data_IF_513757015133
#
_entry.id   IF_513757015133
#
_cell.length_a   1.000
_cell.length_b   1.000
_cell.length_c   1.000
_cell.angle_alpha   90.00
_cell.angle_beta   90.00
_cell.angle_gamma   90.00
#
_symmetry.space_group_name_H-M   'P 1'
#
loop_
_entity.id
_entity.type
_entity.pdbx_description
1 polymer ?
#
# COMPACT_ATOMS: atom_id res chain seq x y z
N UNK A 1 12.23 -3.93 -4.06
CA UNK A 1 12.54 -2.56 -3.21
C UNK A 1 12.20 -1.36 -3.61
N UNK A 2 13.03 -0.55 -3.91
CA UNK A 2 12.86 0.84 -4.59
C UNK A 2 13.68 1.67 -4.95
N UNK A 3 13.93 2.28 -6.09
CA UNK A 3 15.38 2.94 -6.79
C UNK A 3 15.18 4.19 -6.21
N UNK A 4 15.77 4.18 -4.92
CA UNK A 4 15.59 5.20 -4.29
C UNK A 4 16.06 6.71 -4.87
N UNK A 5 17.02 6.39 -5.58
CA UNK A 5 18.10 8.00 -6.60
C UNK A 5 17.15 8.22 -7.10
N UNK A 6 15.81 7.72 -7.67
CA UNK A 6 14.96 8.46 -8.85
C UNK A 6 14.60 10.15 -7.98
N UNK A 7 14.42 10.65 -9.14
CA UNK A 7 14.93 12.05 -8.86
C UNK A 7 13.07 12.64 -8.64
N UNK A 8 12.52 11.99 -8.32
CA UNK A 8 11.04 12.26 -8.02
C UNK A 8 10.60 11.96 -6.34
N UNK A 9 11.68 11.27 -5.73
CA UNK A 9 11.66 11.08 -4.66
C UNK A 9 11.82 12.25 -3.83
N UNK A 10 13.28 12.79 -4.55
CA UNK A 10 13.98 14.04 -3.83
C UNK A 10 14.63 13.65 -2.78
N UNK A 11 14.99 12.42 -2.44
CA UNK A 11 15.46 12.22 -1.24
C UNK A 11 14.38 11.35 -0.16
N UNK A 12 13.65 11.81 0.10
CA UNK A 12 12.86 11.09 0.87
C UNK A 12 12.37 9.58 1.09
N UNK A 13 12.61 8.74 -0.27
CA UNK A 13 12.84 7.55 -0.36
C UNK A 13 14.37 6.57 0.15
N UNK A 14 14.07 6.48 1.41
CA UNK A 14 15.09 5.37 2.15
C UNK A 14 15.56 3.77 2.15
N UNK A 15 16.24 3.71 2.60
CA UNK A 15 16.03 2.36 2.74
C UNK A 15 15.78 1.35 4.17
N UNK A 16 14.92 0.66 4.48
CA UNK A 16 14.98 -0.18 5.20
C UNK A 16 15.78 -1.21 5.59
N UNK A 17 15.56 -2.49 4.37
CA UNK A 17 16.02 -3.67 5.02
C UNK A 17 15.68 -4.64 3.21
N UNK A 18 16.57 -5.67 3.18
CA UNK A 18 16.22 -6.38 2.13
C UNK A 18 16.41 -8.15 2.57
N UNK A 19 15.43 -8.67 2.43
CA UNK A 19 15.09 -9.98 3.06
C UNK A 19 15.49 -11.46 1.45
N UNK A 20 15.86 -10.24 0.48
CA UNK A 20 16.42 -11.36 -0.82
C UNK A 20 17.74 -11.49 -0.60
N UNK A 21 18.54 -12.46 -0.82
CA UNK A 21 19.76 -12.69 -0.48
C UNK A 21 20.55 -12.59 -1.90
N UNK A 22 21.93 -12.21 -2.02
CA UNK A 22 22.57 -12.24 -2.68
C UNK A 22 22.13 -10.75 -4.10
N UNK A 23 21.28 -10.46 -3.39
CA UNK A 23 20.43 -9.19 -4.25
C UNK A 23 20.90 -7.57 -3.78
N UNK A 24 21.74 -6.58 -4.52
CA UNK A 24 21.40 -5.23 -4.04
C UNK A 24 20.46 -4.80 -3.38
N UNK A 25 20.59 -4.21 -2.55
CA UNK A 25 19.81 -2.83 -1.93
C UNK A 25 19.48 -2.11 -2.80
N UNK A 26 18.29 -2.10 -3.95
CA UNK A 26 17.90 -1.37 -4.93
C UNK A 26 16.12 -2.56 -5.37
N UNK A 27 16.11 -1.69 -6.46
CA UNK A 27 15.11 -2.19 -6.55
C UNK A 27 15.16 -2.74 -8.09
N UNK A 28 15.06 -3.59 -8.53
CA UNK A 28 15.71 -4.56 -9.76
C UNK A 28 14.22 -5.21 -10.57
N UNK A 29 13.14 -5.05 -10.19
CA UNK A 29 12.53 -5.22 -11.17
C UNK A 29 11.31 -4.14 -11.61
N UNK A 30 11.61 -2.99 -10.29
CA UNK A 30 10.51 -1.76 -11.15
C UNK A 30 9.54 -1.58 -10.82
N UNK A 31 8.58 -2.23 -9.64
CA UNK A 31 7.44 -2.99 -9.48
C UNK A 31 7.09 -2.21 -8.16
N UNK A 32 8.48 -1.75 -7.00
CA UNK A 32 8.33 -1.29 -5.81
C UNK A 32 8.91 0.09 -6.36
N UNK A 33 9.47 0.57 -6.76
CA UNK A 33 9.52 1.97 -7.90
C UNK A 33 8.14 2.60 -8.19
N UNK A 34 7.48 1.99 -8.51
CA UNK A 34 6.12 2.15 -9.28
C UNK A 34 5.23 2.52 -8.36
N UNK A 35 5.15 1.29 -7.19
CA UNK A 35 4.35 1.59 -5.98
C UNK A 35 4.41 2.27 -5.46
N UNK A 36 5.65 2.70 -4.65
CA UNK A 36 6.40 4.00 -3.84
C UNK A 36 6.84 5.02 -4.99
N UNK A 37 6.01 5.26 -5.71
CA UNK A 37 6.21 6.13 -6.80
C UNK A 37 4.49 6.85 -6.76
N UNK A 38 3.84 6.39 -6.55
CA UNK A 38 1.87 6.55 -6.68
C UNK A 38 1.67 6.80 -5.30
N UNK A 39 2.14 6.29 -3.87
CA UNK A 39 2.08 6.53 -2.89
C UNK A 39 2.38 8.02 -2.75
N UNK A 40 3.74 8.42 -3.08
CA UNK A 40 4.60 9.59 -2.45
C UNK A 40 5.78 10.08 -3.74
N UNK A 41 6.13 9.82 -4.69
CA UNK A 41 6.34 11.10 -5.60
C UNK A 41 6.26 12.13 -6.12
N UNK A 42 6.82 13.04 -5.90
CA UNK A 42 6.14 14.51 -6.46
C UNK A 42 5.60 14.99 -7.69
N UNK A 43 5.52 13.69 -8.69
CA UNK A 43 4.65 14.22 -9.58
C UNK A 43 3.71 13.72 -9.71
N UNK A 44 3.70 11.62 -9.45
CA UNK A 44 2.42 10.98 -9.53
C UNK A 44 1.91 10.69 -8.25
N UNK A 45 2.64 11.19 -7.16
CA UNK A 45 2.21 10.64 -5.34
C UNK A 45 1.08 11.23 -5.19
N UNK A 46 0.52 10.71 -4.72
CA UNK A 46 -1.10 11.03 -3.53
C UNK A 46 0.03 12.00 -2.62
N UNK A 47 0.56 11.33 -1.63
CA UNK A 47 1.06 12.08 -0.38
C UNK A 47 2.38 12.33 -0.48
N UNK A 48 2.64 13.43 -1.59
CA UNK A 48 3.50 14.22 -1.74
C UNK A 48 4.94 14.56 -1.08
N UNK A 49 4.41 14.63 0.28
CA UNK A 49 5.77 14.91 1.41
C UNK A 49 6.03 13.53 2.12
N UNK A 50 5.41 12.58 1.89
CA UNK A 50 5.76 11.59 3.13
C UNK A 50 7.27 10.78 2.70
N UNK A 51 7.87 10.44 3.70
CA UNK A 51 8.49 9.43 3.99
C UNK A 51 8.81 8.02 3.44
N UNK A 52 9.36 7.59 2.56
CA UNK A 52 9.35 6.32 2.05
C UNK A 52 10.20 4.99 2.33
N UNK A 53 10.32 4.07 3.07
CA UNK A 53 10.83 3.00 3.23
C UNK A 53 10.92 1.88 2.33
N UNK A 54 11.61 1.41 2.10
CA UNK A 54 11.86 0.10 1.53
C UNK A 54 11.99 -0.55 2.26
N UNK A 55 11.38 -1.95 1.85
CA UNK A 55 11.51 -3.40 2.38
C UNK A 55 11.34 -4.34 1.27
N UNK A 56 12.87 -4.59 1.20
CA UNK A 56 12.82 -5.47 -0.49
C UNK A 56 12.31 -6.98 0.37
N UNK A 57 11.47 -7.82 -0.46
CA UNK A 57 10.52 -9.24 0.17
C UNK A 57 10.80 -9.75 -1.02
N UNK A 58 10.76 -8.93 -2.37
CA UNK A 58 10.92 -10.25 -3.64
C UNK A 58 12.24 -9.47 -4.02
N UNK A 59 12.58 -10.46 -5.20
CA UNK A 59 13.64 -10.45 -6.10
C UNK A 59 13.37 -9.44 -7.51
N UNK A 60 14.65 -9.59 -8.46
CA UNK A 60 14.34 -9.25 -9.66
C UNK A 60 13.40 -9.92 -10.38
N UNK A 61 12.78 -10.85 -10.34
CA UNK A 61 12.01 -11.33 -10.67
C UNK A 61 9.99 -11.22 -10.73
N UNK A 62 10.06 -10.42 -9.06
CA UNK A 62 9.09 -10.16 -8.69
C UNK A 62 8.80 -11.15 -7.87
N UNK A 63 9.31 -12.38 -7.68
CA UNK A 63 8.56 -13.62 -6.99
C UNK A 63 9.82 -13.41 -5.16
N UNK A 64 8.87 -13.71 -4.26
CA UNK A 64 9.58 -14.39 -2.95
C UNK A 64 8.52 -15.33 -2.21
N UNK A 65 9.47 -15.53 -1.28
CA UNK A 65 8.40 -16.67 -0.65
C UNK A 65 7.71 -15.60 0.90
N UNK A 66 6.69 -16.18 1.03
CA UNK A 66 5.73 -15.92 2.21
C UNK A 66 6.64 -15.80 3.50
N UNK A 67 7.48 -16.73 3.50
CA UNK A 67 8.57 -16.45 4.86
C UNK A 67 8.92 -14.84 5.05
N UNK A 68 9.59 -14.56 3.33
CA UNK A 68 10.09 -13.06 3.19
C UNK A 68 9.21 -12.11 4.01
N UNK A 69 7.93 -12.08 3.15
CA UNK A 69 7.29 -11.18 3.15
C UNK A 69 6.93 -11.17 4.53
N UNK A 70 6.40 -11.99 5.45
CA UNK A 70 6.49 -12.09 7.24
C UNK A 70 7.59 -11.75 7.57
N UNK A 71 8.77 -12.16 7.14
CA UNK A 71 9.79 -11.35 8.09
C UNK A 71 10.04 -9.91 7.91
N UNK A 72 9.43 -9.62 6.50
CA UNK A 72 9.39 -7.88 6.30
C UNK A 72 8.31 -7.27 7.16
N UNK A 73 7.21 -7.79 7.42
CA UNK A 73 6.52 -7.89 8.24
C UNK A 73 6.68 -7.26 9.47
N UNK A 74 7.46 -8.79 10.48
CA UNK A 74 7.94 -8.39 11.34
C UNK A 74 8.91 -7.53 11.63
N UNK A 75 10.21 -6.93 10.50
CA UNK A 75 11.04 -5.68 10.41
C UNK A 75 10.17 -4.32 10.96
N UNK A 76 8.40 -4.19 10.18
CA UNK A 76 8.33 -3.01 10.20
C UNK A 76 7.76 -2.40 11.49
N UNK A 77 7.07 -3.40 11.97
CA UNK A 77 6.54 -3.65 13.47
C UNK A 77 7.82 -3.45 14.45
N UNK A 78 8.97 -4.09 14.24
CA UNK A 78 10.36 -3.34 15.39
C UNK A 78 10.67 -2.37 15.19
N UNK A 79 11.21 -1.84 13.28
CA UNK A 79 11.27 -0.38 13.74
C UNK A 79 10.14 0.70 14.00
N UNK A 80 8.60 0.80 13.39
CA UNK A 80 7.87 1.45 14.58
C UNK A 80 7.58 1.13 15.72
N UNK A 81 7.99 0.60 16.43
CA UNK A 81 7.99 0.51 18.24
C UNK A 81 9.59 1.12 18.84
N UNK A 82 10.83 1.00 17.90
CA UNK A 82 11.59 1.70 18.17
C UNK A 82 11.41 3.13 18.13
N UNK A 83 10.84 3.45 16.88
CA UNK A 83 10.98 5.41 16.38
C UNK A 83 9.35 5.20 17.72
N UNK A 84 8.65 5.04 18.00
CA UNK A 84 7.96 5.32 19.17
C UNK A 84 8.11 5.47 20.28
N UNK A 85 8.86 4.25 20.37
CA UNK A 85 9.70 4.72 21.93
C UNK A 85 10.88 5.63 22.20
N UNK A 86 11.89 5.97 20.75
CA UNK A 86 12.36 6.91 20.89
C UNK A 86 11.65 8.39 20.83
N UNK A 87 10.40 8.91 20.29
CA UNK A 87 9.41 9.40 20.27
C UNK A 87 8.86 9.80 21.59
N UNK A 88 8.55 9.35 22.26
CA UNK A 88 7.71 9.33 23.63
C UNK A 88 9.06 9.40 24.32
N UNK A 89 10.22 9.10 24.70
CA UNK A 89 11.60 9.76 25.40
C UNK A 89 11.87 11.24 25.26
N UNK A 90 11.67 11.47 23.76
CA UNK A 90 11.97 12.42 23.59
C UNK A 90 10.71 13.68 23.41
N UNK A 91 9.70 13.66 24.13
CA UNK A 91 8.60 14.39 24.01
C UNK A 91 7.83 14.38 22.62
N UNK A 92 8.31 13.62 21.85
CA UNK A 92 7.77 13.79 20.43
C UNK A 92 6.40 12.93 20.17
N UNK A 93 5.27 13.09 19.19
CA UNK A 93 4.46 12.11 18.85
C UNK A 93 5.03 11.27 18.33
N UNK A 94 4.60 9.92 18.17
CA UNK A 94 4.82 8.18 17.56
C UNK A 94 4.79 9.27 15.94
N UNK A 95 5.07 8.00 15.53
CA UNK A 95 5.58 8.21 13.80
C UNK A 95 3.74 7.92 13.61
N UNK A 96 3.40 7.96 13.07
CA UNK A 96 2.08 7.87 11.74
C UNK A 96 2.85 6.82 10.58
N UNK A 97 2.12 5.62 10.59
CA UNK A 97 2.81 4.62 9.44
C UNK A 97 1.73 3.88 9.30
N UNK A 98 2.14 4.06 7.55
CA UNK A 98 1.30 3.06 6.22
C UNK A 98 1.92 1.96 5.68
N UNK A 99 1.90 0.62 5.94
CA UNK A 99 2.80 -0.28 5.22
C UNK A 99 1.93 -0.53 3.89
N UNK A 100 2.44 -1.01 2.54
CA UNK A 100 1.55 -1.18 1.56
C UNK A 100 2.37 -2.33 0.95
N UNK A 101 1.82 -3.45 0.86
CA UNK A 101 1.45 -4.69 0.42
C UNK A 101 0.72 -4.81 -0.43
N UNK A 102 1.30 -4.54 -1.63
CA UNK A 102 1.15 -4.69 -3.32
C UNK A 102 1.38 -6.16 -3.81
N UNK A 103 1.04 -6.94 -3.02
CA UNK A 103 1.81 -8.33 -3.53
C UNK A 103 0.13 -9.32 -3.04
N UNK A 104 0.53 -10.72 -3.57
CA UNK A 104 -0.35 -11.86 -3.38
C UNK A 104 0.41 -12.99 -3.04
N UNK A 105 -0.44 -13.77 -2.54
CA UNK A 105 -0.19 -15.37 -2.44
C UNK A 105 -1.27 -15.84 -2.18
N UNK A 106 -1.51 -17.01 -2.36
CA UNK A 106 -2.65 -18.47 -1.91
C UNK A 106 -2.69 -18.17 -0.25
N UNK A 107 -3.97 -18.57 0.04
CA UNK A 107 -4.26 -17.75 1.61
C UNK A 107 -3.43 -18.80 2.51
N UNK A 108 -3.05 -17.67 3.55
CA UNK A 108 -2.12 -18.35 4.22
C UNK A 108 -2.42 -17.44 5.74
N UNK A 109 -2.56 -18.39 6.93
CA UNK A 109 -3.20 -18.31 7.85
C UNK A 109 -1.77 -17.47 8.63
N UNK A 110 -0.89 -17.42 8.37
CA UNK A 110 0.69 -16.84 9.38
C UNK A 110 0.71 -15.46 8.53
N UNK A 111 1.07 -15.06 7.02
CA UNK A 111 0.26 -13.98 6.60
C UNK A 111 -0.32 -13.28 7.22
N UNK A 112 -1.75 -13.46 7.59
CA UNK A 112 -2.84 -13.05 7.55
C UNK A 112 -2.79 -12.68 9.24
N UNK A 113 -2.48 -13.61 9.77
CA UNK A 113 -2.13 -13.32 11.12
C UNK A 113 -1.01 -12.52 11.60
N UNK A 114 -0.13 -12.05 10.89
CA UNK A 114 0.96 -11.60 10.68
C UNK A 114 0.64 -9.84 10.90
N UNK A 115 -0.15 -9.68 9.68
CA UNK A 115 -0.98 -8.66 9.14
C UNK A 115 -1.78 -7.78 10.45
N UNK A 116 -2.50 -8.91 10.72
CA UNK A 116 -3.51 -8.38 11.67
C UNK A 116 -2.83 -7.83 13.01
N UNK A 117 -1.16 -8.55 13.48
CA UNK A 117 -0.91 -8.55 14.54
C UNK A 117 -0.01 -7.40 14.46
N UNK A 118 0.21 -7.05 13.30
CA UNK A 118 0.53 -5.19 12.95
C UNK A 118 -0.21 -4.05 13.46
N UNK A 119 -1.25 -4.66 12.50
CA UNK A 119 -2.73 -3.49 13.02
C UNK A 119 -3.03 -3.18 13.96
N UNK A 120 -3.41 -4.59 14.93
CA UNK A 120 -2.97 -4.49 16.57
C UNK A 120 -1.84 -3.47 16.93
N UNK A 121 -1.28 -3.68 16.20
CA UNK A 121 0.68 -2.87 17.09
C UNK A 121 -0.15 -1.30 16.78
N UNK A 122 -0.51 -0.94 15.64
CA UNK A 122 -1.04 0.70 15.08
C UNK A 122 -0.59 1.02 14.13
N UNK A 123 -0.13 0.01 13.10
CA UNK A 123 0.35 0.35 12.14
C UNK A 123 -0.81 0.31 10.68
N UNK A 124 -0.97 0.90 10.04
CA UNK A 124 -2.09 1.17 8.90
C UNK A 124 -1.97 0.12 7.89
N UNK A 125 -2.11 -1.10 7.54
CA UNK A 125 -1.87 -2.05 6.20
C UNK A 125 -2.72 -1.71 5.17
N UNK A 126 -2.64 -1.81 3.89
CA UNK A 126 -2.89 -1.26 2.72
C UNK A 126 -2.77 -2.62 2.01
N UNK A 127 -3.41 -3.66 1.27
CA UNK A 127 -3.56 -4.52 0.84
C UNK A 127 -3.71 -4.25 -0.57
N UNK A 128 -3.51 -5.41 -1.97
CA UNK A 128 -3.67 -5.25 -3.15
C UNK A 128 -5.07 -6.42 -3.09
N UNK A 129 -6.19 -6.71 -3.74
CA UNK A 129 -7.08 -7.45 -3.38
C UNK A 129 -6.68 -8.74 -4.87
N UNK A 130 -5.62 -8.62 -5.48
CA UNK A 130 -5.46 -9.90 -6.23
C UNK A 130 -5.90 -9.42 -7.86
N UNK A 131 -5.14 -9.84 -9.01
CA UNK A 131 -5.62 -10.04 -10.24
C UNK A 131 -5.67 -11.30 -10.70
N UNK A 132 -6.63 -12.12 -10.01
CA UNK A 132 -7.08 -13.30 -10.87
C UNK A 132 -7.90 -13.55 -11.03
N UNK A 133 -9.06 -12.50 -10.93
CA UNK A 133 -10.68 -12.51 -10.90
C UNK A 133 -11.66 -13.30 -9.91
N UNK A 134 -10.90 -13.28 -9.24
CA UNK A 134 -11.73 -14.28 -7.83
C UNK A 134 -12.14 -13.80 -6.37
N UNK A 135 -12.40 -14.75 -5.69
CA UNK A 135 -12.56 -14.10 -4.20
C UNK A 135 -11.67 -13.82 -3.67
N UNK A 136 -11.47 -12.61 -3.17
CA UNK A 136 -10.13 -11.67 -2.32
C UNK A 136 -10.09 -12.88 -0.99
N UNK A 137 -10.77 -13.23 -0.33
CA UNK A 137 -11.48 -14.26 0.54
C UNK A 137 -10.84 -15.36 0.57
N UNK A 138 -10.16 -15.70 -0.58
CA UNK A 138 -9.44 -17.17 -0.95
C UNK A 138 -8.05 -16.87 -1.01
N UNK A 139 -7.20 -15.74 -0.92
CA UNK A 139 -6.04 -14.95 -1.12
C UNK A 139 -5.61 -14.32 0.26
N UNK A 140 -4.12 -14.38 0.01
CA UNK A 140 -3.62 -13.31 1.16
C UNK A 140 -2.94 -12.59 1.12
N UNK A 141 -2.38 -11.42 1.61
CA UNK A 141 -3.21 -10.68 2.60
C UNK A 141 -4.27 -10.27 2.27
N UNK A 142 -5.16 -10.47 1.59
CA UNK A 142 -6.13 -9.42 0.96
C UNK A 142 -7.86 -10.03 1.66
N UNK A 143 -7.31 -11.35 2.40
CA UNK A 143 -8.65 -11.73 3.14
C UNK A 143 -8.86 -11.64 4.42
N UNK A 144 -7.26 -10.63 5.05
CA UNK A 144 -7.12 -10.43 6.49
C UNK A 144 -8.28 -9.06 6.43
N UNK A 145 -9.27 -9.03 7.43
CA UNK A 145 -10.16 -7.99 7.80
C UNK A 145 -9.57 -6.71 8.47
N UNK A 146 -8.86 -6.95 9.09
CA UNK A 146 -8.08 -5.31 9.94
C UNK A 146 -6.88 -4.80 8.67
N UNK A 147 -7.08 -4.97 7.49
CA UNK A 147 -6.03 -4.47 7.08
C UNK A 147 -7.38 -3.56 5.81
N UNK A 148 -6.75 -2.86 4.86
CA UNK A 148 -7.67 -1.93 3.78
C UNK A 148 -7.40 -3.12 2.63
N UNK A 149 -8.09 -3.69 1.58
CA UNK A 149 -7.85 -4.63 0.94
C UNK A 149 -8.47 -3.60 -0.01
N UNK A 150 -7.19 -3.68 -1.27
CA UNK A 150 -7.95 -2.81 -2.63
C UNK A 150 -8.35 -2.96 -3.54
N UNK A 151 -9.31 -2.98 -4.47
CA UNK A 151 -9.76 -3.57 -5.99
C UNK A 151 -9.61 -2.48 -6.54
N UNK A 152 -9.16 -2.91 -7.75
CA UNK A 152 -8.67 -1.78 -9.14
C UNK A 152 -10.02 -1.72 -9.82
N UNK A 153 -9.76 -0.05 -10.48
CA UNK A 153 -10.73 0.37 -11.53
C UNK A 153 -10.05 0.76 -12.77
N UNK A 154 -10.88 1.55 -13.63
CA UNK A 154 -10.10 2.26 -14.50
C UNK A 154 -10.98 3.26 -14.56
N UNK A 155 -10.15 4.16 -15.41
CA UNK A 155 -10.60 5.65 -15.55
C UNK A 155 -12.14 6.11 -16.16
N UNK A 156 -13.16 4.98 -16.32
CA UNK A 156 -14.61 4.98 -16.47
C UNK A 156 -14.95 4.59 -15.20
N UNK A 157 -15.15 4.71 -14.24
CA UNK A 157 -15.21 3.90 -13.13
C UNK A 157 -15.58 2.34 -12.99
N UNK A 158 -15.13 1.54 -13.91
CA UNK A 158 -15.66 0.06 -14.56
C UNK A 158 -14.57 -0.55 -13.55
N UNK A 159 -15.13 -2.00 -12.59
CA UNK A 159 -14.07 -2.54 -12.20
C UNK A 159 -13.30 -3.50 -13.14
N UNK A 160 -11.62 -3.21 -12.79
CA UNK A 160 -10.59 -3.69 -13.82
C UNK A 160 -11.02 -4.88 -14.10
N UNK A 161 -10.96 -5.76 -15.19
CA UNK A 161 -11.68 -7.53 -15.46
C UNK A 161 -10.75 -8.43 -15.00
N UNK A 162 -9.76 -7.70 -14.31
CA UNK A 162 -8.88 -8.90 -13.48
C UNK A 162 -8.90 -8.99 -12.16
N UNK A 163 -9.21 -7.17 -11.11
CA UNK A 163 -9.44 -7.05 -10.14
C UNK A 163 -9.87 -8.74 -9.11
N UNK A 164 -9.58 -8.86 -8.67
CA UNK A 164 -10.19 -10.07 -6.96
C UNK A 164 -11.50 -8.88 -6.82
N UNK A 165 -12.50 -9.85 -6.00
CA UNK A 165 -13.62 -9.24 -5.39
C UNK A 165 -13.99 -9.73 -4.32
N UNK A 166 -15.09 -9.58 -3.78
CA UNK A 166 -15.93 -9.92 -2.54
C UNK A 166 -15.87 -9.18 -1.35
N UNK A 167 -16.32 -9.92 -0.64
CA UNK A 167 -16.70 -8.99 0.63
C UNK A 167 -15.36 -8.53 1.40
N UNK A 168 -14.40 -9.58 1.25
CA UNK A 168 -13.18 -9.22 1.46
C UNK A 168 -12.53 -8.11 1.06
N UNK A 169 -12.55 -7.43 0.08
CA UNK A 169 -12.75 -5.94 -0.66
C UNK A 169 -13.01 -4.93 0.55
N UNK A 170 -12.08 -3.86 0.57
CA UNK A 170 -12.48 -3.21 1.49
C UNK A 170 -13.31 -1.50 0.80
N UNK A 171 -12.51 -1.20 -0.42
CA UNK A 171 -12.65 -0.42 -1.70
C UNK A 171 -12.22 -0.37 -2.54
N UNK A 172 -11.98 0.46 -3.47
CA UNK A 172 -11.81 0.34 -4.61
C UNK A 172 -10.23 1.54 -5.01
N UNK A 173 -9.51 1.43 -5.95
CA UNK A 173 -9.10 2.78 -6.37
C UNK A 173 -8.23 2.77 -7.66
N UNK A 174 -7.78 3.88 -8.58
CA UNK A 174 -7.17 3.69 -9.43
C UNK A 174 -6.18 2.30 -9.82
N UNK A 175 -6.35 2.09 -10.52
CA UNK A 175 -5.42 0.58 -10.86
C UNK A 175 -5.55 -0.01 -12.19
N UNK A 176 -6.06 0.87 -13.37
CA UNK A 176 -6.02 0.33 -14.47
C UNK A 176 -5.18 1.51 -15.29
N UNK A 177 -4.09 1.05 -16.29
CA UNK A 177 -3.09 1.94 -16.97
C UNK A 177 -2.59 3.35 -16.03
N UNK A 178 -2.06 3.01 -14.89
CA UNK A 178 -1.38 3.81 -13.67
C UNK A 178 -0.18 4.28 -14.47
N UNK A 179 0.40 5.84 -14.41
CA UNK A 179 1.62 6.18 -15.00
C UNK A 179 2.29 6.26 -13.09
N UNK A 180 3.93 5.81 -13.21
CA UNK A 180 5.12 6.32 -11.92
C UNK A 180 6.11 6.13 -12.33
N UNK A 181 6.97 6.22 -11.09
CA UNK A 181 8.61 6.43 -11.47
C UNK A 181 8.57 4.67 -11.63
N UNK A 182 9.80 4.92 -12.76
CA UNK A 182 10.20 3.20 -12.72
C UNK A 182 11.85 3.50 -12.31
N UNK A 183 12.27 2.35 -12.89
CA UNK A 183 13.62 1.78 -12.91
C UNK A 183 14.15 2.35 -13.92
N UNK A 184 15.87 2.06 -14.03
CA UNK A 184 16.51 2.63 -15.02
C UNK A 184 17.10 3.72 -15.34
N UNK A 185 16.88 4.35 -15.33
CA UNK A 185 17.03 5.86 -14.73
C UNK A 185 16.21 6.68 -13.49
N UNK A 186 17.05 7.71 -13.26
CA UNK A 186 16.67 8.61 -12.45
C UNK A 186 15.12 9.62 -12.64
N UNK A 187 15.19 9.15 -13.92
CA UNK A 187 13.76 9.88 -14.33
C UNK A 187 12.74 8.91 -15.20
N UNK A 188 13.27 7.74 -15.05
CA UNK A 188 12.55 6.65 -15.83
C UNK A 188 10.70 6.47 -15.02
N UNK A 189 9.61 6.26 -16.14
CA UNK A 189 8.77 6.43 -15.72
C UNK A 189 8.11 5.01 -16.39
N UNK A 190 7.14 4.09 -15.65
CA UNK A 190 6.03 3.09 -16.63
C UNK A 190 4.78 3.29 -16.06
N UNK A 191 4.13 3.04 -17.23
CA UNK A 191 2.34 2.76 -17.42
C UNK A 191 1.59 1.12 -17.01
N UNK A 192 1.33 0.93 -16.14
CA UNK A 192 1.24 -0.87 -15.66
C UNK A 192 -0.31 -0.41 -15.04
N UNK A 193 -0.65 -1.78 -15.09
CA UNK A 193 -2.30 -2.14 -14.60
C UNK A 193 -1.81 -2.98 -13.46
N UNK A 194 -3.00 -3.18 -12.27
CA UNK A 194 -2.63 -4.27 -11.55
C UNK A 194 -3.82 -3.73 -9.96
N UNK A 195 -4.20 -4.31 -9.15
CA UNK A 195 -4.44 -3.84 -7.76
C UNK A 195 -3.11 -3.16 -6.70
N UNK A 196 -1.87 -3.99 -7.56
CA UNK A 196 -0.75 -3.50 -6.61
C UNK A 196 -0.54 -1.65 -7.62
N UNK A 197 -1.17 -1.46 -8.19
CA UNK A 197 -1.24 0.09 -8.38
C UNK A 197 -2.70 0.61 -7.89
N UNK A 198 -3.94 0.01 -7.47
CA UNK A 198 -4.44 0.97 -6.78
C UNK A 198 -4.43 0.80 -5.24
N UNK A 199 -3.66 -0.24 -4.47
CA UNK A 199 -3.43 0.19 -3.46
C UNK A 199 -2.66 0.98 -3.12
N UNK A 200 -1.66 1.53 -3.52
CA UNK A 200 -0.80 2.52 -3.07
C UNK A 200 -1.41 4.19 -3.22
N UNK A 201 -2.32 4.16 -4.29
CA UNK A 201 -3.33 4.95 -4.21
C UNK A 201 -3.85 5.58 -2.63
N UNK A 202 -4.47 4.77 -2.15
CA UNK A 202 -5.08 4.12 -1.18
C UNK A 202 -4.64 4.53 0.09
N UNK A 203 -3.08 3.96 -0.14
CA UNK A 203 -1.91 4.30 1.15
C UNK A 203 -1.72 5.64 0.98
N UNK A 204 -1.19 6.34 -0.03
CA UNK A 204 -1.32 7.82 -0.14
C UNK A 204 -2.30 8.53 0.44
N UNK A 205 -3.74 8.53 0.55
CA UNK A 205 -4.79 8.91 0.78
C UNK A 205 -4.47 8.70 2.69
N UNK A 206 -4.53 7.74 2.88
CA UNK A 206 -4.00 6.90 4.21
C UNK A 206 -3.20 7.65 5.00
N UNK A 207 -1.82 7.95 4.17
CA UNK A 207 -1.04 8.77 4.60
C UNK A 207 -1.21 10.13 4.37
N UNK A 208 -2.00 10.75 3.77
CA UNK A 208 -2.78 12.14 3.93
C UNK A 208 -3.90 12.13 5.03
N UNK A 209 -4.91 11.75 5.22
CA UNK A 209 -5.16 11.65 6.45
C UNK A 209 -4.29 11.82 7.71
N UNK A 210 -3.53 11.04 8.22
CA UNK A 210 -2.76 10.71 9.42
C UNK A 210 -1.77 12.28 9.56
N UNK A 211 -1.59 13.04 8.36
CA UNK A 211 -1.00 14.30 8.32
C UNK A 211 -2.26 15.89 8.59
N UNK A 212 -3.40 15.15 8.14
CA UNK A 212 -4.37 16.42 8.22
C UNK A 212 -4.85 16.31 9.93
N UNK A 213 -4.91 15.18 10.86
CA UNK A 213 -5.05 15.38 11.90
C UNK A 213 -4.13 15.27 12.90
N UNK A 214 -3.78 16.31 14.23
CA UNK A 214 -3.00 16.32 15.00
C UNK A 214 -3.56 14.51 15.89
N UNK A 215 -4.51 14.51 16.23
CA UNK A 215 -4.85 12.92 16.90
C UNK A 215 -4.26 12.02 16.57
N UNK A 216 -4.13 10.82 17.41
CA UNK A 216 -3.03 9.61 17.35
C UNK A 216 -4.61 8.74 16.95
N UNK A 217 -4.75 8.78 15.51
CA UNK A 217 -5.70 7.40 15.09
C UNK A 217 -5.40 6.30 15.30
N UNK A 218 -6.41 5.33 15.64
CA UNK A 218 -6.29 4.09 15.19
C UNK A 218 -6.37 3.61 14.09
N UNK A 219 -5.74 2.49 13.72
CA UNK A 219 -5.54 1.65 12.42
C UNK A 219 -7.01 1.63 12.05
N UNK A 220 -8.32 1.38 13.09
CA UNK A 220 -9.74 1.20 12.70
C UNK A 220 -10.18 2.73 12.75
N UNK A 221 -9.45 3.63 13.39
CA UNK A 221 -10.51 4.74 13.37
C UNK A 221 -10.17 5.24 11.68
N UNK A 222 -8.43 5.23 11.27
CA UNK A 222 -8.34 5.46 9.91
C UNK A 222 -9.11 5.14 8.70
N UNK A 223 -9.46 3.96 8.92
CA UNK A 223 -10.40 2.98 7.76
C UNK A 223 -11.45 3.50 8.23
N UNK A 224 -12.14 3.81 9.24
CA UNK A 224 -13.50 4.53 9.24
C UNK A 224 -13.55 5.85 8.84
N UNK A 225 -12.65 7.02 9.13
CA UNK A 225 -12.48 8.10 8.39
C UNK A 225 -12.51 7.89 6.10
N UNK A 226 -11.49 6.80 6.12
CA UNK A 226 -11.58 6.60 4.92
C UNK A 226 -12.80 6.26 4.46
N UNK A 227 -13.47 5.44 4.88
CA UNK A 227 -13.96 5.13 4.53
C UNK A 227 -15.87 6.07 4.39
N UNK A 228 -15.69 7.18 5.40
CA UNK A 228 -16.59 8.20 5.50
C UNK A 228 -16.67 9.49 4.44
N UNK A 229 -15.09 9.43 4.10
CA UNK A 229 -14.81 10.09 3.22
C UNK A 229 -15.08 9.73 1.79
N UNK A 230 -15.40 8.34 1.19
CA UNK A 230 -15.24 7.53 0.04
C UNK A 230 -16.54 7.98 -0.71
N UNK A 231 -16.41 8.04 -1.97
CA UNK A 231 -17.68 7.76 -3.34
C UNK A 231 -18.14 6.62 -3.34
N UNK A 232 -19.70 6.85 -3.23
CA UNK A 232 -20.02 5.41 -2.62
C UNK A 232 -21.38 5.37 -4.35
N UNK A 233 -21.54 4.01 -4.26
CA UNK A 233 -22.23 3.30 -5.91
C UNK A 233 -21.87 4.06 -7.04
N UNK A 234 -21.06 4.28 -7.28
CA UNK A 234 -20.49 4.87 -8.78
C UNK A 234 -19.78 3.84 -9.55
N UNK A 235 -18.90 3.00 -9.10
CA UNK A 235 -18.54 1.69 -10.00
C UNK A 235 -19.65 1.06 -10.75
N UNK A 236 -19.13 0.68 -11.61
CA UNK A 236 -20.35 -0.46 -12.47
C UNK A 236 -19.49 -1.69 -12.79
N UNK A 237 -20.51 -2.17 -13.40
CA UNK A 237 -19.97 -3.40 -14.20
C UNK A 237 -19.18 -4.50 -12.82
N UNK A 238 -19.50 -3.69 -11.48
CA UNK A 238 -18.76 -4.41 -9.70
C UNK A 238 -19.27 -5.83 -9.79
N UNK A 239 -18.38 -7.00 -9.57
CA UNK A 239 -18.25 -8.09 -9.17
C UNK A 239 -19.50 -8.27 -8.11
N UNK A 240 -20.11 -9.55 -7.90
CA UNK A 240 -21.28 -9.67 -6.89
C UNK A 240 -20.77 -9.50 -5.59
N UNK A 241 -21.64 -9.29 -4.08
CA UNK A 241 -21.53 -8.94 -3.03
C UNK A 241 -19.72 -8.30 -2.89
N UNK A 242 -19.58 -7.18 -3.47
CA UNK A 242 -18.00 -7.23 -3.81
C UNK A 242 -18.63 -4.95 -3.11
N UNK A 243 -18.70 -4.09 -2.08
CA UNK A 243 -18.52 -3.06 -1.83
C UNK A 243 -18.49 -2.03 -3.45
N UNK A 244 -19.45 -1.15 -2.98
CA UNK A 244 -18.54 -0.32 -4.12
C UNK A 244 -18.85 1.13 -3.76
N UNK A 245 -17.04 1.34 -3.17
CA UNK A 245 -16.48 2.62 -2.41
C UNK A 245 -15.33 2.78 -3.34
N UNK A 246 -15.36 4.03 -3.81
CA UNK A 246 -14.42 4.45 -4.49
C UNK A 246 -13.34 5.66 -3.65
N UNK A 247 -12.55 4.82 -3.84
CA UNK A 247 -11.14 6.06 -2.39
C UNK A 247 -11.41 7.44 -2.91
N UNK A 248 -11.28 7.89 -2.47
CA UNK A 248 -11.21 9.97 -2.34
C UNK A 248 -10.49 10.50 -1.02
N UNK A 249 -10.05 11.27 -1.44
CA UNK A 249 -8.95 12.43 -1.08
C UNK A 249 -9.33 13.71 -0.78
N UNK A 250 -10.38 13.57 -0.68
CA UNK A 250 -11.33 15.07 0.19
C UNK A 250 -10.28 16.05 0.23
N UNK A 251 -10.11 16.55 -1.07
CA UNK A 251 -8.63 17.91 -0.77
C UNK A 251 -9.33 19.16 -0.03
N UNK A 252 -8.84 19.92 0.44
CA UNK A 252 -9.84 20.85 1.45
C UNK A 252 -10.24 21.66 0.67
N UNK A 253 -11.33 22.52 0.65
CA UNK A 253 -11.90 22.94 -0.36
C UNK A 253 -10.99 24.42 0.47
N UNK A 254 -10.30 24.82 -0.62
CA UNK A 254 -9.44 25.98 -0.44
C UNK A 254 -10.74 26.76 -0.09
#
# INVERSE_FOLDING_TARGET
GIYTQHNDFGGRAVWGTSFVSGEENTDLNGHGTHVAGTVGSNTYGVAKRCKLIAVKVFDSTGSGAVSNVIAGIGYVVSDYKSKTNEAIINGLNPPKSVANLSLGASFSQALNSAVASSVSAGITFVTAAGNSNVDACTTSPSSERTAITVGSIDITDVQSYFSNYGKCVTLFGPGRSITSTWIGSPSATNTISGTSMASPHVAGVVATLYSMYSNNFTPDQIKQLLLGIATTNKISKLSPMTPNILVYNSPPAN
#
